data_IF_923569804268
#
_entry.id   IF_923569804268
#
_cell.length_a   1.000
_cell.length_b   1.000
_cell.length_c   1.000
_cell.angle_alpha   90.00
_cell.angle_beta   90.00
_cell.angle_gamma   90.00
#
_symmetry.space_group_name_H-M   'P 1'
#
loop_
_entity.id
_entity.type
_entity.pdbx_description
1 polymer ?
#
# COMPACT_ATOMS: atom_id res chain seq x y z
N UNK A 1 15.22 -1.90 -11.04
CA UNK A 1 15.50 -2.82 -9.94
C UNK A 1 14.27 -1.90 -9.21
N UNK A 2 13.23 -2.21 -8.85
CA UNK A 2 11.98 -1.44 -8.01
C UNK A 2 12.42 -1.20 -6.75
N UNK A 3 11.88 0.08 -6.13
CA UNK A 3 11.97 0.33 -4.53
C UNK A 3 11.49 -1.00 -3.81
N UNK A 4 10.38 -1.17 -4.09
CA UNK A 4 10.10 -2.19 -3.01
C UNK A 4 10.73 -3.84 -3.26
N UNK A 5 11.52 -4.30 -4.17
CA UNK A 5 11.92 -5.32 -4.74
C UNK A 5 13.51 -5.24 -3.83
N UNK A 6 13.99 -3.72 -3.86
CA UNK A 6 15.21 -3.47 -2.66
C UNK A 6 14.76 -3.53 -1.34
N UNK A 7 13.66 -3.18 -1.02
CA UNK A 7 12.83 -3.09 0.32
C UNK A 7 12.40 -4.97 1.13
N UNK A 8 12.65 -5.83 0.02
CA UNK A 8 12.52 -6.90 0.16
C UNK A 8 11.46 -7.83 -0.18
N UNK A 9 10.60 -7.07 -1.24
CA UNK A 9 9.34 -7.73 -1.53
C UNK A 9 9.61 -9.19 -2.80
N UNK A 10 9.29 -10.36 -2.60
CA UNK A 10 9.21 -11.72 -3.43
C UNK A 10 9.54 -11.42 -4.74
N UNK A 11 10.09 -11.72 -5.38
CA UNK A 11 9.60 -12.08 -7.18
C UNK A 11 8.08 -12.30 -6.87
N UNK A 12 7.27 -11.85 -8.04
CA UNK A 12 6.03 -11.96 -8.20
C UNK A 12 6.24 -13.10 -9.50
N UNK A 13 5.19 -14.41 -9.45
CA UNK A 13 4.85 -15.37 -9.70
C UNK A 13 3.41 -15.64 -10.87
N UNK A 14 2.82 -14.55 -10.12
CA UNK A 14 0.76 -14.35 -10.72
C UNK A 14 0.90 -13.21 -11.89
N UNK A 15 0.15 -13.34 -12.66
CA UNK A 15 -0.10 -12.40 -13.29
C UNK A 15 -0.71 -11.36 -13.13
N UNK A 16 -1.67 -11.41 -11.73
CA UNK A 16 -2.19 -11.00 -10.59
C UNK A 16 -1.51 -10.00 -10.13
N UNK A 17 -0.26 -10.15 -9.89
CA UNK A 17 0.68 -9.64 -8.71
C UNK A 17 1.44 -8.47 -9.38
N UNK A 18 1.48 -8.29 -10.55
CA UNK A 18 2.20 -6.95 -11.04
C UNK A 18 0.83 -6.05 -11.03
N UNK A 19 0.00 -5.34 -10.98
CA UNK A 19 -0.56 -4.40 -10.62
C UNK A 19 -0.68 -4.08 -8.77
N UNK A 20 -0.67 -5.29 -7.95
CA UNK A 20 0.21 -5.11 -6.74
C UNK A 20 1.38 -4.60 -6.23
N UNK A 21 2.15 -4.73 -7.26
CA UNK A 21 3.83 -4.77 -7.14
C UNK A 21 3.78 -3.37 -7.54
N UNK A 22 3.18 -2.98 -8.64
CA UNK A 22 3.21 -1.59 -9.27
C UNK A 22 2.51 -0.82 -8.12
N UNK A 23 1.74 -0.83 -7.44
CA UNK A 23 0.69 -0.23 -6.71
C UNK A 23 2.35 0.27 -5.37
N UNK A 24 2.24 -1.13 -4.95
CA UNK A 24 3.61 -0.76 -3.84
C UNK A 24 3.97 -0.21 -3.80
N UNK A 25 4.76 -0.10 -5.01
CA UNK A 25 5.99 0.50 -5.80
C UNK A 25 5.60 2.02 -5.73
N UNK A 26 4.45 2.21 -5.97
CA UNK A 26 4.43 4.07 -5.94
C UNK A 26 4.43 4.47 -4.61
N UNK A 27 3.56 3.82 -3.94
CA UNK A 27 3.03 3.88 -2.48
C UNK A 27 4.84 4.33 -2.09
N UNK A 28 5.15 3.61 -1.96
CA UNK A 28 6.76 3.34 -1.04
C UNK A 28 7.39 4.76 -2.11
N UNK A 29 7.55 5.25 -3.20
CA UNK A 29 7.79 6.31 -3.34
C UNK A 29 7.34 7.81 -2.82
N UNK A 30 5.89 7.66 -2.83
CA UNK A 30 5.05 8.17 -2.25
C UNK A 30 5.66 9.04 -0.65
N UNK A 31 5.78 7.69 0.03
CA UNK A 31 6.49 7.45 1.64
C UNK A 31 7.48 7.74 1.63
N UNK A 32 8.61 8.18 0.69
CA UNK A 32 10.02 8.62 0.32
C UNK A 32 10.09 9.97 0.39
N UNK A 33 8.93 10.87 -0.84
CA UNK A 33 9.08 11.62 -0.93
C UNK A 33 8.54 12.48 0.10
N UNK A 34 7.51 12.28 1.04
CA UNK A 34 7.41 12.89 2.34
C UNK A 34 8.00 12.74 3.29
N UNK A 35 8.64 11.58 3.58
CA UNK A 35 9.81 11.45 4.78
C UNK A 35 10.97 11.98 4.13
N UNK A 36 11.35 12.46 2.86
CA UNK A 36 12.39 13.06 2.53
C UNK A 36 12.01 14.58 3.21
N UNK A 37 11.20 14.93 2.30
CA UNK A 37 10.35 16.58 2.51
C UNK A 37 10.30 17.29 3.99
N UNK A 38 9.09 16.27 4.70
CA UNK A 38 9.26 16.70 6.30
C UNK A 38 10.83 16.45 6.92
N UNK A 39 11.05 16.00 6.38
CA UNK A 39 12.69 15.69 7.45
C UNK A 39 13.70 16.92 6.82
N UNK A 40 13.44 17.34 5.89
CA UNK A 40 14.53 18.61 5.51
C UNK A 40 13.61 19.90 6.18
N UNK A 41 12.06 19.79 6.35
CA UNK A 41 11.74 20.79 6.78
C UNK A 41 12.13 20.81 7.96
N UNK A 42 11.91 20.20 8.90
CA UNK A 42 12.19 19.52 10.44
C UNK A 42 13.92 19.86 10.49
N UNK A 43 14.52 19.54 9.60
CA UNK A 43 16.23 19.99 10.39
C UNK A 43 16.04 21.47 9.87
N UNK A 44 15.93 22.23 8.81
CA UNK A 44 15.56 23.69 8.19
C UNK A 44 14.86 24.05 9.62
N UNK A 45 14.01 24.04 10.14
CA UNK A 45 13.19 24.26 11.52
C UNK A 45 14.19 24.60 12.98
N UNK A 46 14.65 23.68 12.94
CA UNK A 46 15.61 23.29 13.91
C UNK A 46 16.94 24.19 13.33
N UNK A 47 17.93 24.73 12.56
CA UNK A 47 19.14 24.93 12.08
C UNK A 47 18.47 26.75 11.84
N UNK A 48 17.43 27.21 11.49
CA UNK A 48 16.99 28.32 11.32
C UNK A 48 16.07 28.86 12.36
N UNK A 49 15.32 28.27 13.30
CA UNK A 49 14.86 28.44 14.49
C UNK A 49 15.25 28.14 16.29
N UNK A 50 16.32 27.77 15.76
CA UNK A 50 18.02 27.33 16.79
C UNK A 50 17.53 28.11 17.89
N UNK A 51 18.19 28.24 19.67
CA UNK A 51 17.67 28.80 20.73
C UNK A 51 18.44 30.22 20.45
N UNK A 52 19.83 29.87 20.24
CA UNK A 52 21.15 30.96 20.14
C UNK A 52 20.62 31.95 19.07
N UNK A 53 19.95 31.75 17.50
CA UNK A 53 19.56 32.58 16.67
C UNK A 53 18.26 32.99 17.11
N UNK A 54 17.30 32.43 17.87
CA UNK A 54 15.80 32.72 18.16
C UNK A 54 15.48 32.69 19.85
N UNK A 55 16.15 33.00 20.38
CA UNK A 55 15.76 33.07 21.85
C UNK A 55 14.35 33.64 22.98
N UNK A 56 13.50 34.23 21.39
CA UNK A 56 12.30 34.54 22.15
C UNK A 56 11.48 33.78 21.61
N UNK A 57 10.71 33.01 22.21
CA UNK A 57 9.27 32.22 20.85
C UNK A 57 8.58 32.77 20.39
N UNK A 58 7.70 32.99 18.97
CA UNK A 58 6.67 33.52 18.83
C UNK A 58 5.48 32.86 19.20
N UNK A 59 4.65 33.74 19.67
CA UNK A 59 3.30 33.03 20.08
C UNK A 59 2.52 32.96 19.03
N UNK A 60 2.26 33.62 18.05
CA UNK A 60 1.14 33.94 17.15
C UNK A 60 1.71 33.18 15.94
N UNK A 61 2.80 32.37 15.77
CA UNK A 61 2.72 31.57 15.07
C UNK A 61 3.55 31.67 13.53
N UNK A 62 2.75 30.77 12.84
CA UNK A 62 2.55 30.65 10.97
C UNK A 62 1.61 31.23 10.63
N UNK A 63 1.42 32.80 10.22
CA UNK A 63 0.24 33.38 9.54
C UNK A 63 -0.16 33.07 8.33
N UNK A 64 0.82 32.22 7.47
CA UNK A 64 0.60 31.77 6.27
C UNK A 64 -0.02 30.98 5.92
N UNK A 65 -1.03 30.93 4.62
CA UNK A 65 -1.87 29.86 4.01
C UNK A 65 -0.96 28.85 3.77
N UNK A 66 0.24 28.61 4.12
CA UNK A 66 1.31 27.45 2.83
C UNK A 66 0.65 26.19 3.29
N UNK A 67 0.96 25.86 4.81
CA UNK A 67 0.13 25.00 5.49
C UNK A 67 -0.90 24.51 5.14
N UNK A 68 -2.12 25.23 5.06
CA UNK A 68 -2.99 24.74 4.54
C UNK A 68 -3.32 23.82 2.91
N UNK A 69 -2.63 24.79 2.03
CA UNK A 69 -2.57 24.11 0.64
C UNK A 69 -1.23 23.13 0.45
N UNK A 70 -0.54 23.22 1.56
CA UNK A 70 -0.13 21.60 1.49
C UNK A 70 -0.70 20.52 1.98
N UNK A 71 -1.40 20.88 3.06
CA UNK A 71 -2.66 19.61 3.35
C UNK A 71 -3.37 19.54 2.49
N UNK A 72 -4.11 20.51 1.82
CA UNK A 72 -5.12 19.88 0.88
C UNK A 72 -4.19 19.30 -0.38
N UNK A 73 -2.96 19.66 -0.98
CA UNK A 73 -2.50 19.27 -1.42
C UNK A 73 -2.23 17.91 -1.61
N UNK A 74 -2.12 16.86 -0.38
CA UNK A 74 -1.54 15.95 0.00
C UNK A 74 -3.05 15.00 0.36
N UNK A 75 -3.71 15.43 0.52
CA UNK A 75 -5.25 14.86 0.52
C UNK A 75 -5.80 14.85 -0.78
N UNK A 76 -5.57 15.65 -1.79
CA UNK A 76 -5.95 15.31 -3.31
C UNK A 76 -5.43 14.20 -3.94
N UNK A 77 -3.79 13.76 -3.47
CA UNK A 77 -3.10 13.01 -3.97
C UNK A 77 -3.80 11.80 -3.14
N UNK A 78 -3.85 11.55 -1.79
CA UNK A 78 -4.52 10.51 -1.53
C UNK A 78 -5.89 10.01 -1.71
N UNK A 79 -6.79 11.19 -2.08
CA UNK A 79 -7.53 10.59 -2.86
C UNK A 79 -8.14 9.84 -3.74
N UNK A 80 -7.27 10.74 -5.04
CA UNK A 80 -6.84 9.98 -5.76
C UNK A 80 -6.11 8.83 -5.71
N UNK A 81 -5.19 7.89 -4.61
CA UNK A 81 -4.48 7.16 -4.87
C UNK A 81 -5.84 6.08 -4.40
N UNK A 82 -6.47 6.63 -3.39
CA UNK A 82 -7.36 5.38 -2.95
C UNK A 82 -8.72 5.36 -3.46
N UNK A 83 -9.38 6.72 -4.25
CA UNK A 83 -10.58 6.30 -5.22
C UNK A 83 -10.49 5.55 -6.53
N UNK A 84 -9.01 6.01 -6.79
CA UNK A 84 -8.43 5.73 -8.54
C UNK A 84 -7.67 4.58 -8.92
N UNK A 85 -7.33 3.88 -7.26
CA UNK A 85 -6.13 2.70 -7.72
C UNK A 85 -6.76 1.68 -6.47
N UNK A 86 -6.80 2.05 -5.09
CA UNK A 86 -7.45 0.72 -4.42
C UNK A 86 -8.57 0.28 -4.73
N UNK A 87 -9.47 0.97 -3.86
CA UNK A 87 -10.91 1.00 -4.57
C UNK A 87 -10.75 0.09 -5.84
N UNK A 88 -11.06 0.42 -7.31
CA UNK A 88 -11.10 -0.65 -7.86
C UNK A 88 -10.64 -1.88 -8.24
N UNK A 89 -8.77 -1.41 -7.53
CA UNK A 89 -8.32 -2.53 -7.76
C UNK A 89 -8.85 -3.68 -6.69
N UNK A 90 -9.43 -3.67 -5.38
CA UNK A 90 -9.91 -3.86 -4.28
C UNK A 90 -11.31 -4.95 -5.45
N UNK A 91 -12.42 -4.24 -6.08
CA UNK A 91 -13.39 -4.70 -5.75
C UNK A 91 -13.15 -5.85 -7.35
N UNK A 92 -12.10 -5.70 -8.14
CA UNK A 92 -11.97 -6.54 -8.81
C UNK A 92 -11.25 -7.79 -8.57
N UNK A 93 -10.89 -7.91 -7.33
CA UNK A 93 -10.36 -9.04 -6.42
C UNK A 93 -11.44 -9.33 -5.55
N UNK A 94 -12.04 -8.89 -5.01
CA UNK A 94 -13.29 -9.71 -4.53
C UNK A 94 -14.51 -10.19 -5.08
N UNK A 95 -15.25 -9.47 -5.69
CA UNK A 95 -16.51 -9.64 -6.12
C UNK A 95 -16.90 -10.85 -7.37
N UNK A 96 -15.77 -11.26 -7.77
CA UNK A 96 -15.52 -12.20 -8.76
C UNK A 96 -15.60 -14.03 -8.85
N UNK A 97 -16.60 -13.99 -7.27
CA UNK A 97 -16.61 -15.57 -7.67
C UNK A 97 -17.42 -16.01 -8.27
N UNK A 98 -17.76 -16.01 -9.42
CA UNK A 98 -19.06 -16.58 -10.75
C UNK A 98 -17.49 -16.25 -11.79
N UNK A 99 -16.93 -15.54 -11.90
CA UNK A 99 -15.95 -15.33 -13.20
C UNK A 99 -14.95 -16.99 -12.43
N UNK A 100 -14.63 -16.67 -11.54
CA UNK A 100 -13.50 -17.39 -10.62
C UNK A 100 -13.96 -19.36 -11.49
N UNK A 101 -15.26 -19.25 -11.19
CA UNK A 101 -15.81 -20.36 -11.46
C UNK A 101 -16.15 -20.85 -13.08
N UNK A 102 -16.55 -19.81 -13.38
CA UNK A 102 -16.44 -20.14 -15.25
C UNK A 102 -15.25 -20.18 -16.33
N UNK A 103 -13.73 -20.05 -15.12
CA UNK A 103 -12.34 -20.52 -15.44
C UNK A 103 -12.27 -21.94 -15.27
N UNK A 104 -12.88 -22.89 -14.84
CA UNK A 104 -12.46 -24.19 -14.14
C UNK A 104 -11.65 -24.11 -13.51
N UNK A 105 -10.84 -23.49 -12.53
CA UNK A 105 -9.53 -23.51 -11.97
C UNK A 105 -9.25 -24.75 -11.24
N UNK A 106 -7.75 -25.24 -11.24
CA UNK A 106 -7.48 -26.67 -10.81
C UNK A 106 -7.96 -25.99 -8.57
N UNK A 107 -8.79 -26.90 -8.60
CA UNK A 107 -9.39 -26.48 -7.21
C UNK A 107 -8.27 -27.41 -5.90
N UNK A 108 -8.58 -27.04 -5.28
CA UNK A 108 -7.36 -27.60 -3.58
C UNK A 108 -8.13 -26.67 -2.75
N UNK A 109 -9.01 -28.13 -1.28
CA UNK A 109 -8.84 -27.58 -0.68
C UNK A 109 -8.14 -27.67 0.10
N UNK A 110 -7.96 -25.89 1.41
CA UNK A 110 -6.81 -25.96 2.45
C UNK A 110 -7.54 -25.80 3.80
N UNK A 111 -6.93 -26.66 4.61
CA UNK A 111 -7.50 -27.09 6.04
C UNK A 111 -6.67 -26.80 6.93
N UNK A 112 -6.36 -25.57 7.62
CA UNK A 112 -5.45 -25.34 9.00
C UNK A 112 -5.93 -25.86 9.92
N UNK A 113 -4.94 -26.20 10.76
CA UNK A 113 -5.16 -27.09 11.86
C UNK A 113 -3.65 -26.58 12.82
N UNK A 114 -3.47 -26.54 14.32
CA UNK A 114 -2.38 -26.26 15.10
C UNK A 114 -1.40 -27.42 15.02
N UNK A 115 -0.07 -27.19 14.39
CA UNK A 115 0.36 -25.98 13.39
C UNK A 115 0.68 -26.90 12.26
N UNK A 116 -0.02 -27.01 11.25
CA UNK A 116 0.08 -27.52 9.98
C UNK A 116 -1.53 -27.26 9.03
N UNK A 117 -0.80 -27.74 7.61
CA UNK A 117 -1.65 -27.43 6.60
C UNK A 117 -2.03 -29.15 6.17
N UNK A 118 -3.67 -28.68 5.58
CA UNK A 118 -3.90 -30.24 4.90
C UNK A 118 -4.44 -29.80 3.73
N UNK A 119 -3.75 -29.98 2.76
CA UNK A 119 -4.07 -30.01 0.49
C UNK A 119 -4.42 -31.05 0.67
N UNK A 120 -5.78 -30.80 -0.02
CA UNK A 120 -6.61 -32.15 -0.46
C UNK A 120 -7.05 -31.47 -2.14
N UNK A 121 -6.57 -31.92 -3.15
CA UNK A 121 -7.18 -31.89 -4.37
C UNK A 121 -8.56 -32.23 -4.61
N UNK A 122 -8.87 -32.26 -5.60
CA UNK A 122 -10.53 -33.33 -6.31
C UNK A 122 -9.57 -34.30 -6.71
N UNK A 123 -11.42 -35.06 -7.08
CA UNK A 123 -10.98 -36.21 -7.81
C UNK A 123 -10.66 -35.73 -9.32
N UNK A 124 -10.59 -36.62 -9.96
CA UNK A 124 -10.99 -36.83 -11.83
C UNK A 124 -12.37 -36.14 -12.02
N UNK A 125 -13.16 -36.32 -11.38
CA UNK A 125 -15.22 -35.46 -11.17
C UNK A 125 -15.09 -34.45 -10.92
N UNK A 126 -14.42 -33.39 -10.22
CA UNK A 126 -13.71 -32.21 -9.51
C UNK A 126 -14.54 -32.69 -8.50
N UNK A 127 -15.12 -33.76 -7.49
CA UNK A 127 -15.64 -33.63 -6.82
C UNK A 127 -14.46 -33.70 -5.43
N UNK A 128 -15.00 -33.37 -4.39
CA UNK A 128 -14.09 -33.45 -2.80
C UNK A 128 -14.42 -34.75 -2.01
N UNK A 129 -14.11 -35.99 -2.20
CA UNK A 129 -13.99 -36.79 -1.27
C UNK A 129 -15.65 -36.49 -0.02
N UNK A 130 -15.92 -36.84 0.42
CA UNK A 130 -17.07 -37.03 1.34
C UNK A 130 -16.25 -37.98 2.49
N UNK A 131 -15.89 -37.81 3.69
CA UNK A 131 -15.68 -38.70 4.97
C UNK A 131 -16.98 -39.28 5.34
#
# INVERSE_FOLDING_TARGET
MSLSKLLGTPENYSAHGGQVDHMIDVVHWFMLALFVGWTLFFLYCIVRFWHKRHPKASYEGVKSHLSSHLEVGVIIVEAVLLLGFAFPLWADRVDSWKQVQALDPVRVRVIGWQFGWTYHYSGADGKFGRV
#
